data_IF_731080494509
#
_entry.id   IF_731080494509
#
_cell.length_a   1.000
_cell.length_b   1.000
_cell.length_c   1.000
_cell.angle_alpha   90.00
_cell.angle_beta   90.00
_cell.angle_gamma   90.00
#
_symmetry.space_group_name_H-M   'P 1'
#
loop_
_entity.id
_entity.type
_entity.pdbx_description
1 polymer ?
#
# COMPACT_ATOMS: atom_id res chain seq x y z
N UNK A 1 -5.86 0.57 -11.31
CA UNK A 1 -5.12 1.74 -10.56
C UNK A 1 -3.30 1.63 -10.88
N UNK A 2 -3.31 2.03 -12.32
CA UNK A 2 -1.86 2.35 -12.56
C UNK A 2 -1.11 3.11 -12.34
N UNK A 3 0.04 3.73 -11.06
CA UNK A 3 0.45 5.02 -11.05
C UNK A 3 0.32 5.62 -9.89
N UNK A 4 0.73 6.95 -9.78
CA UNK A 4 1.12 7.72 -8.83
C UNK A 4 -0.23 8.62 -8.22
N UNK A 5 -1.27 8.63 -9.12
CA UNK A 5 -2.34 9.89 -9.40
C UNK A 5 -3.39 9.56 -7.29
N UNK A 6 -3.08 8.28 -7.44
CA UNK A 6 -4.12 8.13 -6.21
C UNK A 6 -3.25 8.55 -4.59
N UNK A 7 -1.47 8.53 -4.62
CA UNK A 7 -0.75 9.15 -3.71
C UNK A 7 -0.45 10.94 -4.15
N UNK A 8 -1.15 10.94 -5.25
CA UNK A 8 -1.00 13.09 -5.38
C UNK A 8 -2.41 13.17 -5.21
N UNK A 9 -3.20 12.26 -4.78
CA UNK A 9 -4.93 12.72 -3.99
C UNK A 9 -4.79 13.13 -2.92
N UNK A 10 -3.95 11.95 -2.36
CA UNK A 10 -3.80 11.35 -0.94
C UNK A 10 -2.81 12.94 -0.13
N UNK A 11 -1.79 13.27 -0.88
CA UNK A 11 -1.22 14.51 -0.86
C UNK A 11 -1.98 15.79 -0.57
N UNK A 12 -2.47 15.62 -1.28
CA UNK A 12 -3.39 17.35 -1.69
C UNK A 12 -3.93 17.31 -0.50
N UNK A 13 -4.62 16.01 0.56
CA UNK A 13 -5.25 16.26 1.74
C UNK A 13 -4.85 16.55 3.17
N UNK A 14 -3.29 16.39 2.71
CA UNK A 14 -2.57 16.60 4.22
C UNK A 14 -2.38 18.10 4.39
N UNK A 15 -2.65 18.52 6.06
CA UNK A 15 -2.22 19.48 6.05
C UNK A 15 -1.06 20.46 5.42
N UNK A 16 0.03 19.64 5.77
CA UNK A 16 0.68 20.01 4.84
C UNK A 16 1.46 19.11 3.81
N UNK A 17 1.61 19.75 2.83
CA UNK A 17 1.65 18.37 1.27
C UNK A 17 3.36 18.23 1.42
N UNK A 18 4.19 19.36 1.91
CA UNK A 18 5.64 18.86 2.15
C UNK A 18 5.80 17.77 3.00
N UNK A 19 5.56 17.53 4.06
CA UNK A 19 5.08 15.95 5.32
C UNK A 19 5.48 14.81 4.21
N UNK A 20 4.93 14.64 2.78
CA UNK A 20 4.99 13.54 1.79
C UNK A 20 5.86 13.47 1.31
N UNK A 21 7.24 12.92 1.42
CA UNK A 21 8.18 12.69 1.35
C UNK A 21 8.31 11.78 0.05
N UNK A 22 8.89 11.90 -1.25
CA UNK A 22 8.62 11.14 -2.43
C UNK A 22 9.02 9.48 -2.30
N UNK A 23 9.80 8.73 -1.12
CA UNK A 23 10.02 7.54 -0.73
C UNK A 23 8.34 7.26 -0.20
N UNK A 24 7.23 7.33 -0.04
CA UNK A 24 6.18 7.79 0.06
C UNK A 24 5.09 7.40 -1.01
N UNK A 25 5.79 8.05 -2.06
CA UNK A 25 5.26 7.56 -3.78
C UNK A 25 5.92 6.07 -4.73
N UNK A 26 6.83 5.80 -4.03
CA UNK A 26 7.97 4.31 -4.35
C UNK A 26 6.65 3.48 -4.91
N UNK A 27 6.95 3.43 -6.14
CA UNK A 27 6.15 2.25 -6.76
C UNK A 27 6.63 0.33 -7.09
N UNK A 28 6.85 -0.15 -6.74
CA UNK A 28 7.33 -1.21 -7.01
C UNK A 28 6.98 -2.30 -8.93
N UNK A 29 7.29 -1.89 -10.07
CA UNK A 29 6.83 -2.76 -11.05
C UNK A 29 6.99 -3.87 -11.01
N UNK A 30 7.94 -5.02 -10.30
CA UNK A 30 8.54 -6.29 -9.98
C UNK A 30 7.63 -6.79 -8.87
N UNK A 31 6.78 -6.18 -8.57
CA UNK A 31 6.01 -6.59 -7.29
C UNK A 31 5.25 -7.69 -7.73
N UNK A 32 5.17 -8.61 -6.60
CA UNK A 32 4.24 -9.62 -7.21
C UNK A 32 3.58 -9.54 -6.03
N UNK A 33 2.21 -10.56 -6.21
CA UNK A 33 0.73 -10.60 -4.82
C UNK A 33 0.55 -12.09 -5.69
N UNK A 34 0.51 -12.85 -4.08
CA UNK A 34 -0.51 -13.82 -4.16
C UNK A 34 -1.80 -13.89 -3.25
N UNK A 35 -2.85 -14.29 -3.72
CA UNK A 35 -4.07 -14.41 -3.18
C UNK A 35 -4.81 -15.45 -2.88
N UNK A 36 -4.74 -15.86 -1.40
CA UNK A 36 -5.42 -17.21 -0.70
C UNK A 36 -6.40 -17.09 -0.03
N UNK A 37 -7.67 -17.49 -1.12
CA UNK A 37 -9.38 -17.39 -0.49
C UNK A 37 -9.28 -18.35 0.35
N UNK A 38 -9.94 -17.93 1.26
CA UNK A 38 -10.54 -18.65 2.40
C UNK A 38 -12.06 -18.51 2.56
N UNK A 39 -12.45 -19.46 3.52
CA UNK A 39 -14.85 -19.22 3.24
C UNK A 39 -14.91 -17.94 3.52
N UNK A 40 -14.23 -17.43 4.89
CA UNK A 40 -14.56 -16.16 5.80
C UNK A 40 -13.67 -15.02 4.96
N UNK A 41 -12.43 -14.89 4.65
CA UNK A 41 -11.40 -13.77 4.46
C UNK A 41 -10.31 -14.24 3.65
N UNK A 42 -9.67 -13.15 2.76
CA UNK A 42 -8.57 -13.59 1.79
C UNK A 42 -7.49 -13.24 2.18
N UNK A 43 -6.15 -13.65 2.36
CA UNK A 43 -4.83 -13.49 2.47
C UNK A 43 -4.14 -13.64 1.12
N UNK A 44 -3.23 -12.13 1.37
CA UNK A 44 -2.44 -11.38 0.30
C UNK A 44 -1.62 -11.80 0.58
N UNK A 45 0.13 -12.50 0.63
CA UNK A 45 1.31 -12.41 0.38
C UNK A 45 1.87 -11.56 -0.68
N UNK A 46 2.98 -10.56 -0.68
CA UNK A 46 3.07 -9.90 -1.00
C UNK A 46 4.82 -9.38 -1.20
N UNK A 47 5.63 -9.98 -2.32
CA UNK A 47 6.71 -9.84 -2.29
C UNK A 47 7.10 -8.36 -2.96
N UNK A 48 7.50 -7.57 -2.55
CA UNK A 48 8.07 -6.27 -3.04
C UNK A 48 9.27 -5.85 -2.20
N UNK A 49 10.11 -4.89 -2.95
CA UNK A 49 11.13 -4.16 -2.95
C UNK A 49 10.16 -2.59 -1.85
N UNK A 50 9.30 -2.11 -1.60
CA UNK A 50 9.13 -1.18 -0.68
C UNK A 50 8.54 -1.09 0.40
N UNK A 51 9.05 -0.12 1.61
CA UNK A 51 8.98 -0.83 3.01
C UNK A 51 7.52 -0.79 3.17
N UNK A 52 7.43 -1.54 4.35
CA UNK A 52 5.74 -2.01 4.98
C UNK A 52 5.13 -1.07 5.49
N UNK A 53 5.90 0.09 5.84
CA UNK A 53 5.16 1.26 6.41
C UNK A 53 4.46 2.07 5.11
N UNK A 54 4.90 1.86 3.39
CA UNK A 54 4.54 2.28 2.47
C UNK A 54 3.10 1.32 2.03
N UNK A 55 3.55 -0.05 2.10
CA UNK A 55 2.40 -0.94 1.65
C UNK A 55 0.97 -0.55 2.33
N UNK A 56 1.70 -0.54 4.36
CA UNK A 56 0.64 -0.31 4.98
C UNK A 56 -0.36 0.84 4.62
N UNK A 57 0.38 2.15 3.97
CA UNK A 57 -0.45 3.30 4.29
C UNK A 57 -1.46 3.02 2.49
N UNK A 58 -0.32 2.63 1.35
CA UNK A 58 -1.39 2.22 0.36
C UNK A 58 -2.73 1.52 0.79
N UNK A 59 -2.60 0.41 1.68
CA UNK A 59 -3.89 -0.63 1.59
C UNK A 59 -4.73 0.17 3.01
N UNK A 60 -4.36 1.09 3.31
CA UNK A 60 -5.47 1.53 4.34
C UNK A 60 -6.23 2.81 3.22
N UNK A 61 -5.40 3.36 2.09
CA UNK A 61 -6.05 4.19 1.30
C UNK A 61 -6.90 3.35 0.64
N UNK A 62 -6.78 2.04 0.08
CA UNK A 62 -7.54 1.57 -0.99
C UNK A 62 -8.77 0.31 -0.22
N UNK A 63 -8.48 -0.36 0.62
CA UNK A 63 -9.37 -1.05 1.63
C UNK A 63 -9.99 -0.42 3.19
N UNK A 64 -9.48 0.89 3.54
CA UNK A 64 -9.65 1.26 4.71
C UNK A 64 -9.13 0.51 5.83
N UNK A 65 -9.53 0.05 7.03
CA UNK A 65 -9.25 -0.26 8.25
C UNK A 65 -8.80 -2.02 8.56
N UNK A 66 -9.98 -2.59 7.81
CA UNK A 66 -10.49 -4.15 7.76
C UNK A 66 -9.65 -4.93 7.62
N UNK A 67 -8.32 -4.44 7.70
CA UNK A 67 -6.96 -5.56 7.39
C UNK A 67 -6.13 -5.55 7.64
N UNK A 68 -4.73 -6.30 7.94
CA UNK A 68 -3.78 -6.26 8.89
C UNK A 68 -3.07 -6.88 8.25
N UNK A 69 -1.59 -6.09 8.42
CA UNK A 69 0.01 -6.37 7.70
C UNK A 69 0.63 -7.30 8.91
N UNK A 70 1.16 -8.80 8.30
CA UNK A 70 2.22 -9.33 9.16
C UNK A 70 3.30 -9.44 8.12
N UNK A 71 4.57 -9.06 8.58
CA UNK A 71 5.76 -9.51 8.15
C UNK A 71 6.23 -10.82 8.06
N UNK A 72 6.01 -11.61 7.06
CA UNK A 72 6.43 -13.33 6.64
C UNK A 72 7.49 -12.85 6.43
N UNK A 73 8.84 -14.32 7.19
CA UNK A 73 10.12 -14.12 6.74
C UNK A 73 10.05 -15.59 5.84
#
# INVERSE_FOLDING_TARGET
LTGTGLFERWKARLADPDEATAAMAATDPAARVKGIQHEAHVDLEVDTTIPSQVLRQRLSLLAGNGWQLRDVT
#
